data_IF_956813507748
#
_entry.id   IF_956813507748
#
_cell.length_a   1.000
_cell.length_b   1.000
_cell.length_c   1.000
_cell.angle_alpha   90.00
_cell.angle_beta   90.00
_cell.angle_gamma   90.00
#
_symmetry.space_group_name_H-M   'P 1'
#
loop_
_entity.id
_entity.type
_entity.pdbx_description
1 polymer ?
#
# COMPACT_ATOMS: atom_id res chain seq x y z
N UNK A 1 15.94 -22.07 2.46
CA UNK A 1 15.32 -22.39 1.55
C UNK A 1 13.90 -22.13 1.70
N UNK A 2 12.79 -21.07 0.67
CA UNK A 2 11.64 -21.15 1.55
C UNK A 2 10.96 -22.39 1.03
N UNK A 3 10.37 -22.93 2.31
CA UNK A 3 9.27 -24.22 2.14
C UNK A 3 7.88 -23.98 2.60
N UNK A 4 7.41 -23.69 1.69
CA UNK A 4 5.48 -23.19 1.51
C UNK A 4 5.04 -23.99 2.98
N UNK A 5 5.57 -25.63 3.17
CA UNK A 5 4.49 -26.31 4.00
C UNK A 5 4.99 -26.20 5.47
N UNK A 6 6.01 -24.87 5.70
CA UNK A 6 5.91 -24.78 7.57
C UNK A 6 5.42 -23.15 7.10
N UNK A 7 4.52 -22.75 6.30
CA UNK A 7 3.96 -21.93 6.67
C UNK A 7 2.47 -22.19 6.84
N UNK A 8 2.26 -21.34 7.69
CA UNK A 8 1.01 -21.06 9.06
C UNK A 8 0.33 -19.96 8.81
N UNK A 9 0.58 -18.88 8.63
CA UNK A 9 0.02 -17.37 8.82
C UNK A 9 0.79 -16.85 7.72
N UNK A 10 0.14 -15.12 7.56
CA UNK A 10 0.38 -14.87 6.70
C UNK A 10 0.41 -13.23 7.07
N UNK A 11 0.99 -12.36 6.89
CA UNK A 11 0.48 -10.73 7.02
C UNK A 11 1.05 -10.20 5.79
N UNK A 12 0.11 -9.34 5.41
CA UNK A 12 -0.13 -8.33 4.25
C UNK A 12 1.16 -7.13 4.50
N UNK A 13 0.87 -6.43 3.70
CA UNK A 13 1.01 -4.90 3.75
C UNK A 13 -0.20 -4.36 2.35
N UNK A 14 -0.60 -3.47 2.56
CA UNK A 14 -1.92 -3.05 1.92
C UNK A 14 -1.36 -1.96 0.52
N UNK A 15 -1.07 -1.17 0.79
CA UNK A 15 -0.59 0.27 -0.11
C UNK A 15 0.82 0.35 -0.78
N UNK A 16 0.69 -0.30 -1.60
CA UNK A 16 1.66 -0.81 -2.86
C UNK A 16 1.70 -2.17 -3.02
N UNK A 17 1.00 -3.14 -2.42
CA UNK A 17 1.12 -4.65 -2.35
C UNK A 17 -0.28 -4.99 -3.01
N UNK A 18 -1.65 -4.75 -1.94
CA UNK A 18 -2.72 -5.58 -2.72
C UNK A 18 -3.84 -4.25 -3.55
N UNK A 19 -3.01 -3.26 -3.62
CA UNK A 19 -3.79 -2.19 -4.38
C UNK A 19 -3.31 -1.64 -5.50
N UNK A 20 -2.16 -2.00 -5.58
CA UNK A 20 -1.27 -1.47 -7.07
C UNK A 20 -0.38 -2.53 -7.38
N UNK A 21 -0.52 -3.99 -7.12
CA UNK A 21 0.19 -5.25 -7.50
C UNK A 21 1.91 -4.57 -7.51
N UNK A 22 2.58 -4.09 -6.72
CA UNK A 22 3.58 -3.54 -6.53
C UNK A 22 4.39 -2.28 -7.07
N UNK A 23 2.93 -1.72 -7.40
CA UNK A 23 3.57 -0.03 -8.42
C UNK A 23 3.54 1.13 -7.63
N UNK A 24 4.42 2.15 -6.88
CA UNK A 24 4.54 2.46 -6.24
C UNK A 24 3.36 3.92 -6.64
N UNK A 25 2.41 3.97 -5.71
CA UNK A 25 1.46 5.11 -5.50
C UNK A 25 1.94 6.64 -5.98
N UNK A 26 3.21 7.12 -6.40
CA UNK A 26 3.81 7.98 -6.80
C UNK A 26 3.99 7.77 -8.72
N UNK A 27 4.24 6.76 -9.05
CA UNK A 27 4.13 6.51 -10.54
C UNK A 27 2.32 6.41 -10.72
N UNK A 28 1.72 5.82 -10.09
CA UNK A 28 0.05 5.88 -10.18
C UNK A 28 -0.37 7.44 -10.22
N UNK A 29 0.06 7.90 -9.23
CA UNK A 29 -0.88 9.50 -9.24
C UNK A 29 0.21 10.32 -10.82
N UNK A 30 1.41 10.28 -10.46
CA UNK A 30 1.94 10.77 -11.58
C UNK A 30 1.50 10.04 -13.35
N UNK A 31 1.03 9.47 -13.33
CA UNK A 31 0.35 8.63 -14.72
C UNK A 31 -0.73 9.51 -14.89
N UNK A 32 -1.01 9.21 -14.16
CA UNK A 32 -3.26 10.04 -13.89
C UNK A 32 -3.02 11.52 -14.27
N UNK A 33 -1.73 12.28 -13.37
CA UNK A 33 -1.14 13.56 -13.66
C UNK A 33 -1.12 13.96 -15.39
N UNK A 34 -0.61 12.97 -16.01
CA UNK A 34 0.06 13.08 -17.33
C UNK A 34 -1.42 13.02 -18.23
N UNK A 35 -1.89 11.76 -17.64
CA UNK A 35 -3.35 11.57 -18.16
C UNK A 35 -4.07 12.49 -18.27
N UNK A 36 -4.55 13.63 -17.24
CA UNK A 36 -4.67 14.81 -17.75
C UNK A 36 -4.23 16.12 -17.91
N UNK A 37 -3.12 15.54 -18.70
CA UNK A 37 -2.49 16.95 -19.27
C UNK A 37 -1.95 18.23 -18.41
N UNK A 38 -1.81 17.77 -16.69
CA UNK A 38 -1.33 18.60 -15.87
C UNK A 38 -0.38 19.08 -16.06
N UNK A 39 -0.22 20.84 -16.42
CA UNK A 39 1.13 21.52 -17.18
C UNK A 39 1.73 21.85 -16.01
N UNK A 40 2.45 20.43 -14.99
CA UNK A 40 3.72 20.31 -14.70
C UNK A 40 4.72 19.49 -14.73
N UNK A 41 5.94 19.93 -14.36
CA UNK A 41 6.92 18.88 -14.66
C UNK A 41 7.33 18.03 -13.67
N UNK A 42 7.44 16.76 -13.62
CA UNK A 42 8.08 15.31 -13.19
C UNK A 42 8.32 15.93 -11.21
N UNK A 43 9.65 17.09 -11.01
CA UNK A 43 10.14 17.10 -10.50
C UNK A 43 9.16 18.06 -9.00
N UNK A 44 8.09 18.50 -9.71
CA UNK A 44 7.11 19.66 -9.26
C UNK A 44 6.20 18.91 -8.80
N UNK A 45 5.87 17.80 -9.33
CA UNK A 45 5.00 16.64 -8.99
C UNK A 45 5.53 16.15 -8.14
N UNK A 46 6.78 15.71 -8.11
CA UNK A 46 7.50 14.93 -6.66
C UNK A 46 7.38 16.09 -5.57
N UNK A 47 7.82 17.11 -5.62
CA UNK A 47 7.28 18.44 -4.33
C UNK A 47 5.77 18.01 -3.43
N UNK A 48 5.09 18.16 -4.77
CA UNK A 48 3.49 18.39 -4.07
C UNK A 48 3.11 16.82 -3.46
N UNK A 49 3.87 15.80 -4.23
CA UNK A 49 3.35 14.16 -3.75
C UNK A 49 4.11 14.15 -1.77
N UNK A 50 5.52 15.03 -1.91
CA UNK A 50 6.15 14.38 -0.64
C UNK A 50 5.62 15.49 0.29
N UNK A 51 4.74 16.52 -0.13
CA UNK A 51 4.40 17.51 0.63
C UNK A 51 3.23 17.27 1.36
N UNK A 52 2.41 16.08 0.40
CA UNK A 52 0.96 15.52 0.58
C UNK A 52 1.27 14.70 1.94
N UNK A 53 2.08 14.02 0.95
CA UNK A 53 2.18 12.73 2.23
C UNK A 53 2.76 13.28 3.58
N UNK A 54 3.95 13.99 3.83
CA UNK A 54 3.85 14.29 5.42
C UNK A 54 3.09 14.98 5.49
N UNK A 55 2.41 16.60 4.64
CA UNK A 55 0.65 16.79 5.48
C UNK A 55 -0.06 15.74 5.98
N UNK A 56 -0.30 14.96 5.31
CA UNK A 56 -1.73 13.83 5.69
C UNK A 56 -0.70 12.80 6.76
N UNK A 57 0.18 13.01 6.87
CA UNK A 57 1.02 11.81 8.66
C UNK A 57 0.65 12.83 9.34
N UNK A 58 0.92 14.29 9.62
CA UNK A 58 1.00 14.96 10.62
C UNK A 58 -0.41 15.80 10.95
N UNK A 59 -1.80 15.90 10.39
CA UNK A 59 -2.85 16.33 10.12
C UNK A 59 -3.62 15.92 10.29
N UNK A 60 -4.92 15.81 10.80
CA UNK A 60 -5.81 14.90 11.09
C UNK A 60 -6.74 15.46 10.15
N UNK A 61 -6.56 15.22 8.59
CA UNK A 61 -7.39 15.65 7.40
C UNK A 61 -8.29 14.04 7.28
N UNK A 62 -7.40 13.09 7.00
CA UNK A 62 -8.31 11.74 6.41
C UNK A 62 -9.19 11.51 8.01
N UNK A 63 -10.68 11.40 7.87
CA UNK A 63 -11.52 10.78 9.16
C UNK A 63 -11.62 8.96 8.80
N UNK A 64 -11.92 8.51 10.41
CA UNK A 64 -12.04 7.37 9.90
C UNK A 64 -12.77 6.80 9.00
N UNK A 65 -13.93 7.12 8.69
CA UNK A 65 -14.99 6.91 8.06
C UNK A 65 -14.25 6.97 6.12
N UNK A 66 -13.50 7.48 5.76
CA UNK A 66 -12.96 8.09 4.54
C UNK A 66 -12.44 6.87 3.90
N UNK A 67 -13.56 6.24 2.73
CA UNK A 67 -13.02 5.81 1.60
C UNK A 67 -12.11 5.91 0.78
N UNK A 68 -11.56 4.80 0.08
CA UNK A 68 -10.25 5.29 -0.65
C UNK A 68 -10.67 6.50 -1.71
N UNK A 69 -11.99 6.17 -2.06
CA UNK A 69 -12.37 7.37 -3.10
C UNK A 69 -12.11 8.80 -2.46
N UNK A 70 -12.17 8.98 -1.32
CA UNK A 70 -12.20 10.60 -0.31
C UNK A 70 -10.98 10.13 -0.23
N UNK A 71 -10.27 9.30 0.36
CA UNK A 71 -9.07 9.51 0.60
C UNK A 71 -8.26 10.71 -0.55
N UNK A 72 -8.29 9.65 -1.61
CA UNK A 72 -7.41 10.26 -2.95
C UNK A 72 -8.14 11.80 -2.86
N UNK A 73 -9.23 11.75 -3.21
CA UNK A 73 -9.87 13.70 -3.59
C UNK A 73 -9.17 14.30 -2.08
N UNK A 74 -9.10 14.26 -1.12
CA UNK A 74 -8.17 15.24 -0.32
C UNK A 74 -6.86 15.08 -0.23
N UNK A 75 -6.25 13.93 -0.85
CA UNK A 75 -4.83 14.05 -1.31
C UNK A 75 -4.43 14.66 -2.49
N UNK A 76 -5.13 14.73 -3.04
CA UNK A 76 -4.83 15.01 -4.81
C UNK A 76 -5.33 16.89 -4.23
N UNK A 77 -6.27 17.30 -3.97
CA UNK A 77 -6.58 18.53 -3.61
C UNK A 77 -4.94 19.16 -2.49
N UNK A 78 -4.90 18.33 -1.52
CA UNK A 78 -3.49 18.90 -0.85
C UNK A 78 -2.25 19.16 -1.98
N UNK A 79 -1.93 18.22 -3.02
CA UNK A 79 -0.99 18.45 -4.14
C UNK A 79 -1.46 19.56 -5.11
N UNK A 80 -2.54 19.79 -5.86
CA UNK A 80 -3.11 21.06 -6.68
C UNK A 80 -3.06 22.05 -5.59
N UNK A 81 -3.39 22.57 -4.50
CA UNK A 81 -3.39 23.64 -3.52
C UNK A 81 -1.58 23.83 -3.51
N UNK A 82 -0.99 22.92 -3.60
CA UNK A 82 0.48 23.13 -2.88
C UNK A 82 1.20 24.11 -4.20
N UNK A 83 0.84 22.90 -5.80
CA UNK A 83 1.45 23.50 -6.82
C UNK A 83 0.83 24.90 -7.27
N UNK A 84 -0.41 25.57 -6.89
CA UNK A 84 -1.15 26.51 -6.60
C UNK A 84 -0.14 27.27 -5.78
N UNK A 85 0.46 27.20 -4.67
CA UNK A 85 1.04 28.07 -3.96
C UNK A 85 2.32 28.34 -4.25
N UNK A 86 2.81 27.45 -4.91
CA UNK A 86 4.44 27.53 -5.72
C UNK A 86 4.09 28.29 -6.56
N UNK A 87 3.44 28.69 -7.50
CA UNK A 87 2.78 29.26 -8.65
C UNK A 87 3.32 28.11 -9.70
N UNK A 88 3.35 27.34 -9.99
CA UNK A 88 3.32 26.35 -10.47
C UNK A 88 2.28 25.58 -11.44
N UNK A 89 0.81 25.92 -10.95
CA UNK A 89 -0.06 25.99 -11.22
C UNK A 89 -0.74 27.62 -11.28
N UNK A 90 -1.83 28.11 -12.00
CA UNK A 90 -2.94 28.76 -12.01
C UNK A 90 -4.25 28.37 -10.95
N UNK A 91 -4.88 28.53 -10.66
CA UNK A 91 -5.77 28.74 -9.66
C UNK A 91 -6.84 28.99 -10.56
N UNK A 92 -7.79 27.99 -11.01
CA UNK A 92 -9.07 28.35 -11.66
C UNK A 92 -10.02 27.03 -12.01
N UNK A 93 -11.33 27.25 -12.40
CA UNK A 93 -11.90 25.78 -13.31
C UNK A 93 -11.11 24.07 -13.25
N UNK A 94 -10.04 24.51 -14.41
CA UNK A 94 -9.04 23.29 -14.57
C UNK A 94 -8.81 23.16 -13.64
N UNK A 95 -7.65 23.76 -12.08
CA UNK A 95 -7.57 23.14 -11.19
C UNK A 95 -8.34 21.86 -9.91
N UNK A 96 -9.66 22.78 -10.07
CA UNK A 96 -10.54 22.15 -9.48
C UNK A 96 -11.11 20.64 -10.47
N UNK A 97 -11.27 20.49 -12.19
CA UNK A 97 -11.39 19.43 -13.22
C UNK A 97 -9.84 18.37 -13.05
N UNK A 98 -8.86 18.85 -12.72
CA UNK A 98 -7.83 17.84 -12.29
C UNK A 98 -7.83 17.16 -11.07
N UNK A 99 -7.99 17.68 -9.69
CA UNK A 99 -8.35 16.90 -8.61
C UNK A 99 -9.55 15.71 -8.63
N UNK A 100 -10.49 16.25 -9.38
CA UNK A 100 -11.53 15.26 -9.52
C UNK A 100 -11.22 13.66 -10.73
N UNK A 101 -10.94 14.61 -11.49
CA UNK A 101 -10.18 13.30 -12.58
C UNK A 101 -8.89 12.91 -12.16
N UNK A 102 -8.36 13.00 -11.85
CA UNK A 102 -7.11 12.44 -11.20
C UNK A 102 -7.03 11.38 -9.80
N UNK A 103 -8.04 11.91 -8.89
CA UNK A 103 -8.23 11.21 -7.91
C UNK A 103 -9.32 9.71 -8.23
N UNK A 104 -10.50 9.75 -9.35
CA UNK A 104 -10.77 9.20 -10.01
C UNK A 104 -10.32 7.79 -10.63
N UNK A 105 -9.57 8.38 -11.65
CA UNK A 105 -8.51 7.70 -12.40
C UNK A 105 -7.89 6.63 -11.27
N UNK A 106 -7.36 7.27 -10.45
CA UNK A 106 -6.56 6.06 -9.24
C UNK A 106 -7.43 5.59 -8.26
N UNK A 107 -8.86 5.75 -7.99
CA UNK A 107 -9.46 5.27 -7.25
C UNK A 107 -10.16 4.03 -8.32
N UNK A 108 -10.45 4.56 -9.66
CA UNK A 108 -10.25 3.23 -10.63
C UNK A 108 -9.71 1.87 -10.89
N UNK A 109 -8.06 2.61 -10.79
CA UNK A 109 -7.11 1.73 -10.81
C UNK A 109 -6.62 0.63 -10.29
N UNK A 110 -7.30 1.27 -8.51
CA UNK A 110 -6.89 0.75 -7.23
C UNK A 110 -7.73 -0.53 -7.45
N UNK A 111 -9.23 -0.13 -7.61
CA UNK A 111 -10.58 -1.39 -8.11
C UNK A 111 -10.21 -2.26 -8.66
N UNK A 112 -9.97 -2.29 -10.08
CA UNK A 112 -8.81 -2.95 -11.07
C UNK A 112 -8.51 -3.67 -10.63
N UNK A 113 -7.26 -3.58 -10.11
CA UNK A 113 -6.01 -4.09 -9.29
C UNK A 113 -6.57 -5.31 -8.38
N UNK A 114 -7.10 -4.95 -7.23
CA UNK A 114 -7.90 -5.43 -6.51
C UNK A 114 -9.32 -6.26 -6.36
N UNK A 115 -9.87 -6.19 -7.93
CA UNK A 115 -10.55 -6.71 -8.43
C UNK A 115 -10.29 -8.29 -8.95
N UNK A 116 -8.82 -8.15 -9.65
CA UNK A 116 -8.39 -9.62 -10.13
C UNK A 116 -7.52 -9.68 -8.70
N UNK A 117 -7.10 -9.34 -7.70
CA UNK A 117 -6.46 -9.99 -6.86
C UNK A 117 -7.56 -10.94 -5.13
N UNK A 118 -8.59 -10.34 -5.18
CA UNK A 118 -10.10 -11.00 -4.61
C UNK A 118 -10.13 -12.61 -4.78
N UNK A 119 -9.96 -13.29 -5.89
CA UNK A 119 -10.01 -14.66 -5.92
C UNK A 119 -8.87 -15.11 -5.18
N UNK A 120 -7.41 -14.95 -5.16
CA UNK A 120 -6.51 -15.51 -5.05
C UNK A 120 -6.32 -15.07 -3.15
N UNK A 121 -6.73 -13.72 -3.01
CA UNK A 121 -6.85 -13.25 -1.53
C UNK A 121 -7.88 -14.59 -0.53
N UNK A 122 -8.96 -15.33 -1.38
CA UNK A 122 -10.06 -15.98 -0.29
C UNK A 122 -9.84 -17.25 -0.72
N UNK A 123 -8.50 -17.54 -1.95
CA UNK A 123 -7.79 -18.82 -1.65
C UNK A 123 -6.96 -19.11 -0.83
N UNK A 124 -6.30 -18.51 -0.33
CA UNK A 124 -5.46 -18.11 0.46
C UNK A 124 -6.01 -18.15 2.02
N UNK A 125 -6.72 -17.38 2.21
CA UNK A 125 -7.66 -17.41 3.61
C UNK A 125 -8.42 -18.09 3.52
N UNK A 126 -8.94 -19.35 2.87
CA UNK A 126 -9.79 -20.72 3.37
C UNK A 126 -8.31 -21.57 4.04
N UNK A 127 -7.13 -21.08 3.68
CA UNK A 127 -6.03 -21.69 3.90
C UNK A 127 -4.95 -21.35 5.14
N UNK A 128 -5.18 -20.46 5.34
CA UNK A 128 -4.47 -19.26 6.37
C UNK A 128 -5.03 -18.62 6.78
N UNK A 129 -4.99 -18.41 8.63
CA UNK A 129 -4.73 -16.86 9.01
C UNK A 129 -4.43 -15.73 8.27
N UNK A 130 -5.16 -14.71 8.71
CA UNK A 130 -4.32 -13.47 7.91
C UNK A 130 -4.42 -12.03 8.63
N UNK A 131 -3.31 -11.36 8.82
CA UNK A 131 -3.39 -10.07 9.57
C UNK A 131 -2.71 -9.46 8.14
N UNK A 132 -3.38 -7.64 8.53
CA UNK A 132 -3.26 -6.60 7.40
C UNK A 132 -2.21 -5.97 8.45
N UNK A 133 -0.78 -5.78 7.49
CA UNK A 133 -0.02 -4.62 8.59
C UNK A 133 0.13 -3.31 7.81
N UNK A 134 -0.10 -2.30 7.82
CA UNK A 134 -0.14 -1.25 7.27
C UNK A 134 0.38 0.33 7.85
N UNK A 135 0.69 1.27 6.77
CA UNK A 135 1.11 2.77 7.52
C UNK A 135 0.07 3.28 6.39
N UNK A 136 -1.14 3.63 7.53
CA UNK A 136 -1.99 4.68 6.96
C UNK A 136 -2.46 5.47 7.87
N UNK A 137 -3.81 6.16 7.80
CA UNK A 137 -4.05 7.51 8.36
C UNK A 137 -5.28 7.21 9.02
N UNK A 138 -5.34 6.29 9.62
CA UNK A 138 -6.86 6.11 10.86
C UNK A 138 -7.78 5.06 9.86
N UNK A 139 -7.72 5.29 8.68
CA UNK A 139 -9.13 5.01 7.47
C UNK A 139 -8.77 3.41 7.17
N UNK A 140 -7.75 2.61 7.21
CA UNK A 140 -7.97 1.13 6.48
C UNK A 140 -9.29 0.77 6.83
N UNK A 141 -9.46 0.46 8.15
CA UNK A 141 -11.03 -0.32 8.16
C UNK A 141 -12.18 0.05 6.90
N UNK A 142 -12.30 1.69 7.01
CA UNK A 142 -13.20 2.06 5.80
C UNK A 142 -12.60 1.79 4.10
N UNK A 143 -11.67 1.88 4.00
CA UNK A 143 -10.90 1.86 2.69
C UNK A 143 -10.94 0.22 2.40
N UNK A 144 -10.66 -1.05 2.99
CA UNK A 144 -11.09 -1.86 3.34
C UNK A 144 -12.31 -2.53 3.12
N UNK A 145 -13.41 -1.69 3.93
CA UNK A 145 -14.81 -2.14 3.17
C UNK A 145 -15.05 -1.63 2.23
N UNK A 146 -14.68 -1.03 1.47
CA UNK A 146 -15.34 -0.24 0.07
C UNK A 146 -14.91 -1.05 -0.83
N UNK A 147 -13.61 -1.70 -0.64
CA UNK A 147 -13.52 -3.13 -1.65
C UNK A 147 -13.71 -3.79 -1.52
N UNK A 148 -14.38 -4.47 -0.26
CA UNK A 148 -15.16 -5.21 0.12
C UNK A 148 -13.86 -6.60 0.72
N UNK A 149 -12.62 -6.08 1.07
CA UNK A 149 -11.50 -6.84 1.35
C UNK A 149 -11.52 -7.21 3.49
N UNK A 150 -12.62 -6.75 3.58
CA UNK A 150 -12.66 -6.87 5.27
C UNK A 150 -12.44 -8.34 5.92
N UNK A 151 -13.29 -8.93 5.57
CA UNK A 151 -13.50 -10.16 5.83
C UNK A 151 -12.40 -11.31 5.54
N UNK A 152 -11.15 -10.78 4.60
CA UNK A 152 -9.92 -11.74 4.65
C UNK A 152 -9.31 -11.39 5.83
N UNK A 153 -9.24 -10.88 6.49
CA UNK A 153 -8.00 -10.69 7.32
C UNK A 153 -8.54 -10.41 9.07
N UNK A 154 -8.01 -11.36 9.94
CA UNK A 154 -8.81 -11.59 11.18
C UNK A 154 -8.37 -10.51 12.05
N UNK A 155 -7.24 -9.88 11.91
CA UNK A 155 -6.98 -8.39 12.69
C UNK A 155 -6.37 -7.11 11.58
N UNK A 156 -6.33 -6.36 11.74
CA UNK A 156 -5.70 -5.28 11.46
C UNK A 156 -5.07 -4.15 11.81
N UNK A 157 -3.72 -3.69 11.63
CA UNK A 157 -2.32 -3.23 12.55
C UNK A 157 -2.37 -2.43 11.55
N UNK A 158 -3.04 -1.09 11.82
CA UNK A 158 -2.55 0.16 10.73
C UNK A 158 -1.52 1.11 12.13
N UNK A 159 -0.70 1.66 11.55
CA UNK A 159 0.05 2.66 11.97
C UNK A 159 -0.30 3.78 13.11
N UNK A 160 -1.29 4.88 12.29
CA UNK A 160 -2.00 5.48 13.10
C UNK A 160 -2.59 5.00 14.15
N UNK A 161 -3.53 3.71 14.74
CA UNK A 161 -3.86 3.12 15.11
C UNK A 161 -2.99 2.74 16.32
N UNK A 162 -1.85 2.19 16.26
CA UNK A 162 -1.39 1.43 17.18
C UNK A 162 -0.34 2.33 17.71
N UNK A 163 -0.08 3.34 16.82
CA UNK A 163 1.12 4.39 17.16
C UNK A 163 2.29 4.00 17.12
N UNK A 164 2.97 2.72 16.21
CA UNK A 164 3.81 2.17 15.69
C UNK A 164 4.09 2.13 14.09
N UNK A 165 4.66 2.70 13.69
CA UNK A 165 4.40 2.49 12.01
C UNK A 165 6.46 1.86 11.26
N UNK A 166 6.13 1.20 10.17
CA UNK A 166 7.15 1.12 9.62
C UNK A 166 8.01 1.96 9.24
N UNK A 167 9.58 1.90 9.08
CA UNK A 167 10.20 0.68 9.07
C UNK A 167 10.68 0.01 10.78
N UNK A 168 9.89 0.37 12.18
CA UNK A 168 10.11 -0.01 13.00
C UNK A 168 9.41 -1.61 13.38
N UNK A 169 10.36 -2.56 13.41
CA UNK A 169 10.34 -3.92 13.19
C UNK A 169 8.76 -4.59 14.15
N UNK A 170 8.64 -3.30 15.43
CA UNK A 170 7.58 -3.29 16.40
C UNK A 170 6.15 -3.44 15.64
N UNK A 171 5.71 -3.12 14.73
CA UNK A 171 4.36 -3.16 13.99
C UNK A 171 4.53 -4.64 13.73
N UNK A 172 5.50 -5.31 13.24
CA UNK A 172 5.25 -6.64 13.00
C UNK A 172 5.17 -7.69 13.75
N UNK A 173 5.60 -7.68 14.90
CA UNK A 173 5.34 -8.00 16.36
C UNK A 173 4.19 -8.10 17.07
N UNK A 174 2.99 -6.82 16.39
CA UNK A 174 1.86 -6.80 16.56
C UNK A 174 1.44 -8.06 15.87
N UNK A 175 2.16 -8.06 14.57
CA UNK A 175 0.71 -8.85 13.53
C UNK A 175 1.55 -10.50 13.88
N UNK A 176 2.43 -11.20 14.29
CA UNK A 176 2.83 -11.65 14.74
C UNK A 176 2.18 -12.28 16.38
N UNK A 177 1.99 -11.58 16.72
CA UNK A 177 1.41 -11.57 18.32
C UNK A 177 -0.55 -11.58 17.84
N UNK A 178 -0.45 -11.12 16.97
CA UNK A 178 -2.50 -11.35 16.63
C UNK A 178 -2.50 -12.24 15.92
N UNK A 179 -1.55 -13.01 14.95
CA UNK A 179 -1.56 -14.43 14.66
C UNK A 179 -1.71 -15.69 15.57
N UNK A 180 -0.48 -15.21 16.73
CA UNK A 180 -0.39 -16.19 17.88
C UNK A 180 0.38 -17.63 17.14
N UNK A 181 1.02 -17.49 16.17
CA UNK A 181 2.33 -18.22 16.07
C UNK A 181 3.59 -18.00 15.90
N UNK A 182 4.17 -18.95 15.71
CA UNK A 182 5.77 -18.43 15.41
C UNK A 182 6.22 -17.57 14.68
N UNK A 183 6.88 -16.80 14.78
CA UNK A 183 7.79 -15.89 13.64
C UNK A 183 7.86 -16.77 12.02
N UNK A 184 8.38 -17.76 12.55
CA UNK A 184 9.49 -18.54 11.37
C UNK A 184 8.25 -19.04 10.53
N UNK A 185 6.92 -19.11 11.51
CA UNK A 185 5.87 -20.06 10.70
C UNK A 185 5.15 -18.72 9.42
N UNK A 186 5.50 -17.63 9.84
CA UNK A 186 4.43 -16.54 9.02
C UNK A 186 5.39 -16.12 7.98
N UNK A 187 4.34 -15.70 6.82
CA UNK A 187 5.36 -14.97 5.52
C UNK A 187 4.60 -13.57 5.46
N UNK A 188 5.88 -12.35 5.70
CA UNK A 188 5.20 -11.36 5.31
C UNK A 188 5.25 -10.93 3.69
N UNK A 189 4.24 -10.18 2.81
CA UNK A 189 3.96 -10.00 1.68
C UNK A 189 4.07 -8.30 1.68
N UNK A 190 5.14 -8.02 1.34
CA UNK A 190 4.81 -6.08 0.94
C UNK A 190 5.76 -6.14 -0.31
N UNK A 191 5.61 -4.82 -0.84
CA UNK A 191 6.04 -4.30 -1.70
C UNK A 191 7.68 -3.37 -1.58
N UNK A 192 7.70 -2.67 -0.08
CA UNK A 192 8.76 -2.25 0.32
C UNK A 192 9.78 -2.46 0.63
N UNK A 193 11.23 -3.25 -0.07
CA UNK A 193 12.28 -3.35 0.96
C UNK A 193 12.22 -2.75 2.43
N UNK A 194 12.39 -1.39 2.25
CA UNK A 194 12.53 -1.01 3.58
C UNK A 194 12.06 -1.42 4.73
N UNK A 195 10.25 -0.91 4.12
CA UNK A 195 9.06 -0.75 5.27
C UNK A 195 9.21 -1.95 5.67
N UNK A 196 8.73 -3.19 4.69
CA UNK A 196 8.02 -4.36 5.03
C UNK A 196 8.97 -5.54 5.06
N UNK A 197 9.92 -5.58 4.12
CA UNK A 197 10.99 -6.78 4.20
C UNK A 197 11.67 -6.81 5.05
N UNK A 198 12.89 -5.32 5.14
CA UNK A 198 13.96 -6.07 6.62
C UNK A 198 13.16 -5.93 7.94
N UNK A 199 11.98 -4.78 7.97
CA UNK A 199 11.67 -5.22 9.50
C UNK A 199 11.07 -7.08 9.74
N UNK A 200 10.20 -7.26 9.05
CA UNK A 200 9.83 -8.75 8.93
C UNK A 200 10.69 -9.58 9.00
N UNK A 201 11.85 -9.58 8.86
CA UNK A 201 13.06 -10.54 8.86
C UNK A 201 13.56 -10.38 9.77
N UNK A 202 13.80 -8.98 10.84
CA UNK A 202 14.55 -8.37 12.11
C UNK A 202 13.34 -9.18 12.57
N UNK A 203 11.87 -9.78 12.76
CA UNK A 203 11.15 -10.40 13.60
C UNK A 203 11.08 -11.89 14.04
N UNK A 204 12.02 -12.32 12.49
CA UNK A 204 12.24 -13.73 12.45
C UNK A 204 11.06 -14.44 11.45
N UNK A 205 10.22 -13.16 10.51
CA UNK A 205 9.71 -14.01 9.69
C UNK A 205 10.20 -14.32 8.48
N UNK A 206 9.26 -15.49 7.63
CA UNK A 206 9.78 -15.53 5.85
C UNK A 206 9.26 -14.13 5.07
N UNK A 207 9.46 -14.07 4.19
CA UNK A 207 9.42 -12.75 3.56
C UNK A 207 9.09 -13.32 1.87
N UNK A 208 7.73 -12.57 1.71
CA UNK A 208 7.80 -12.65 -0.09
C UNK A 208 8.04 -10.93 -0.38
N UNK A 209 9.05 -10.53 -1.48
CA UNK A 209 8.93 -9.22 -2.12
C UNK A 209 8.19 -8.73 -3.07
N UNK A 210 7.22 -8.65 -3.24
CA UNK A 210 6.50 -8.07 -4.35
C UNK A 210 7.40 -6.76 -5.12
N UNK A 211 8.39 -6.68 -5.62
CA UNK A 211 8.75 -6.33 -6.25
C UNK A 211 8.70 -5.89 -7.59
N UNK A 212 7.98 -4.31 -7.53
CA UNK A 212 7.94 -3.15 -8.50
C UNK A 212 8.72 -2.30 -8.91
N UNK A 213 8.21 -0.80 -9.34
CA UNK A 213 8.84 -0.02 -10.12
C UNK A 213 8.96 0.72 -8.94
N UNK A 214 9.97 0.48 -7.95
CA UNK A 214 10.42 1.45 -7.43
C UNK A 214 10.20 2.95 -7.67
N UNK A 215 10.09 3.71 -6.63
CA UNK A 215 10.33 5.28 -7.03
C UNK A 215 11.55 5.84 -6.94
N UNK A 216 12.46 5.38 -6.12
CA UNK A 216 13.37 5.86 -5.59
C UNK A 216 14.80 4.45 -6.51
N UNK A 217 16.31 4.79 -5.67
CA UNK A 217 17.25 3.78 -6.59
C UNK A 217 16.75 2.20 -6.08
N UNK A 218 16.98 1.35 -6.70
CA UNK A 218 16.79 0.16 -6.47
C UNK A 218 17.89 -0.24 -5.67
N UNK A 219 18.34 -1.10 -4.40
CA UNK A 219 18.83 -1.53 -3.25
C UNK A 219 19.38 -3.09 -4.46
N UNK A 220 20.15 -2.63 -5.16
CA UNK A 220 20.73 -4.20 -5.69
C UNK A 220 21.32 -5.54 -4.44
N UNK A 221 21.60 -4.94 -3.36
CA UNK A 221 22.05 -6.12 -2.19
C UNK A 221 20.65 -6.42 -1.34
N UNK A 222 19.57 -6.46 -2.27
CA UNK A 222 18.15 -6.28 -1.71
C UNK A 222 17.89 -8.17 -1.60
N UNK A 223 17.56 -8.76 -0.43
CA UNK A 223 17.59 -9.96 0.08
C UNK A 223 16.15 -10.74 0.47
N UNK A 224 15.19 -11.29 -0.38
CA UNK A 224 14.09 -11.29 0.46
C UNK A 224 13.97 -13.25 0.10
N UNK A 225 13.16 -14.59 1.11
CA UNK A 225 13.04 -15.40 0.79
C UNK A 225 12.49 -15.60 -0.49
N UNK A 226 11.78 -14.65 -1.14
CA UNK A 226 10.91 -14.77 -2.30
C UNK A 226 10.85 -13.63 -3.10
N UNK A 227 10.85 -13.52 -4.14
CA UNK A 227 10.82 -12.42 -4.96
C UNK A 227 9.65 -12.69 -6.05
N UNK A 228 8.92 -11.85 -6.22
CA UNK A 228 7.72 -11.69 -7.66
C UNK A 228 7.49 -10.63 -7.85
N UNK A 229 6.96 -10.36 -9.08
CA UNK A 229 6.73 -9.27 -9.70
C UNK A 229 5.60 -9.17 -9.92
N UNK A 230 4.80 -10.32 -9.36
CA UNK A 230 3.57 -9.81 -9.98
C UNK A 230 2.33 -10.73 -8.51
N UNK A 231 1.33 -9.62 -8.24
CA UNK A 231 0.59 -10.52 -7.50
C UNK A 231 0.10 -12.04 -7.51
N UNK A 232 0.06 -12.44 -8.69
CA UNK A 232 -0.63 -13.68 -8.95
C UNK A 232 0.20 -15.09 -9.29
N UNK A 233 1.67 -14.44 -8.95
CA UNK A 233 2.67 -15.80 -8.93
C UNK A 233 2.50 -16.68 -7.35
N UNK A 234 1.55 -15.90 -6.12
CA UNK A 234 1.38 -16.23 -5.29
C UNK A 234 0.25 -17.43 -5.31
N UNK A 235 0.38 -17.48 -6.36
CA UNK A 235 -0.45 -19.00 -6.44
C UNK A 235 0.02 -20.57 -6.89
N UNK A 236 0.96 -19.68 -7.65
CA UNK A 236 2.04 -20.51 -7.75
C UNK A 236 3.31 -21.10 -6.42
N UNK A 237 3.44 -20.61 -5.17
CA UNK A 237 4.09 -20.30 -4.57
C UNK A 237 3.31 -21.24 -3.14
N UNK A 238 1.89 -20.83 -3.44
CA UNK A 238 0.89 -21.39 -2.38
C UNK A 238 0.32 -22.85 -2.65
N UNK A 239 0.93 -23.25 -3.78
CA UNK A 239 0.09 -24.64 -4.77
C UNK A 239 -1.86 -24.30 -4.30
N UNK A 240 -1.83 -23.12 -4.68
CA UNK A 240 -3.71 -22.61 -4.93
C UNK A 240 -3.95 -23.07 -6.39
N UNK A 241 -4.94 -24.48 -6.05
CA UNK A 241 -5.63 -24.98 -7.26
C UNK A 241 -6.81 -24.37 -7.68
#
# INVERSE_FOLDING_TARGET
MFEVEQIKGIIFDYGGTIDSNGEHWAWVIWDAYQAHEVPVSKEQFKEAYVHAERFLATNLVILPEDNFHVLLQKKIKIQIEYLIDKGFLTEGKKTEEYSIGISKQCYTFAREIISKEIPLLKSLKEKYPMVLVSNFYGNVQAVLGDFKLLDFFDQIIESAVVGVRKPDPKIFTLGVEALGLPAESIVVIGDSYEKDIIPAQKNGCKTIWLKGQGWGKDNESATADVVITDFVKLEEIFKLS
#
